data_IF_273787501640
#
_entry.id   IF_273787501640
#
_cell.length_a   1.000
_cell.length_b   1.000
_cell.length_c   1.000
_cell.angle_alpha   90.00
_cell.angle_beta   90.00
_cell.angle_gamma   90.00
#
_symmetry.space_group_name_H-M   'P 1'
#
loop_
_entity.id
_entity.type
_entity.pdbx_description
1 polymer ?
#
# COMPACT_ATOMS: atom_id res chain seq x y z
N UNK A 1 20.84 -2.08 -6.15
CA UNK A 1 20.19 -2.77 -5.23
C UNK A 1 18.55 -2.86 -4.78
N UNK A 2 18.01 -3.97 -5.70
CA UNK A 2 16.65 -3.91 -5.26
C UNK A 2 16.10 -3.96 -3.58
N UNK A 3 15.61 -2.99 -3.29
CA UNK A 3 15.13 -3.21 -1.85
C UNK A 3 14.14 -4.45 -1.79
N UNK A 4 14.47 -5.46 -0.54
CA UNK A 4 13.72 -6.18 0.14
C UNK A 4 12.09 -6.57 -0.05
N UNK A 5 11.71 -5.33 0.15
CA UNK A 5 10.03 -5.31 0.23
C UNK A 5 10.18 -3.80 -0.85
N UNK A 6 8.89 -3.65 -1.62
CA UNK A 6 8.56 -2.89 -2.18
C UNK A 6 7.23 -2.39 -1.78
N UNK A 7 6.60 -1.44 -0.59
CA UNK A 7 5.80 -0.87 0.11
C UNK A 7 4.79 -0.29 -0.98
N UNK A 8 3.78 -0.12 -1.26
CA UNK A 8 2.82 0.59 -1.96
C UNK A 8 1.75 1.22 -1.26
N UNK A 9 1.70 2.54 -0.82
CA UNK A 9 0.89 3.18 0.52
C UNK A 9 0.18 4.09 -0.46
N UNK A 10 -1.15 4.29 0.37
CA UNK A 10 -2.21 5.25 -0.37
C UNK A 10 -2.46 5.57 1.16
N UNK A 11 -2.33 7.13 1.77
CA UNK A 11 -3.16 7.54 2.95
C UNK A 11 -4.56 6.85 3.15
N UNK A 12 -5.30 7.26 2.35
CA UNK A 12 -7.00 6.95 2.19
C UNK A 12 -6.91 5.55 2.50
N UNK A 13 -6.11 4.60 2.36
CA UNK A 13 -6.60 2.97 2.51
C UNK A 13 -6.28 3.12 3.98
N UNK A 14 -7.37 2.76 4.82
CA UNK A 14 -7.10 2.25 6.31
C UNK A 14 -6.31 0.69 6.33
N UNK A 15 -5.86 0.18 5.60
CA UNK A 15 -5.30 -1.41 5.64
C UNK A 15 -3.92 -0.88 5.53
N UNK A 16 -3.61 -0.12 4.27
CA UNK A 16 -1.94 0.13 3.96
C UNK A 16 -1.44 1.42 5.25
N UNK A 17 -2.54 1.99 5.93
CA UNK A 17 -1.88 3.13 6.81
C UNK A 17 -1.46 2.39 8.37
N UNK A 18 -2.67 1.36 8.60
CA UNK A 18 -2.15 0.02 9.47
C UNK A 18 -1.00 -0.44 9.50
N UNK A 19 -0.47 -1.30 8.06
CA UNK A 19 0.40 -1.94 7.56
C UNK A 19 2.02 -1.07 7.68
N UNK A 20 1.42 -0.07 7.16
CA UNK A 20 2.53 1.50 6.81
C UNK A 20 3.57 1.47 8.29
N UNK A 21 2.38 1.12 9.65
CA UNK A 21 3.10 1.26 10.77
C UNK A 21 3.88 0.59 11.12
N UNK A 22 3.58 -0.81 11.13
CA UNK A 22 4.37 -1.80 11.49
C UNK A 22 5.73 -2.03 10.59
N UNK A 23 5.29 -1.78 9.41
CA UNK A 23 6.81 -2.11 8.50
C UNK A 23 7.52 -0.49 8.84
N UNK A 24 7.20 0.22 9.00
CA UNK A 24 8.13 1.27 9.80
C UNK A 24 9.12 0.01 11.45
N UNK A 25 8.04 -0.01 12.39
CA UNK A 25 8.57 -0.83 13.72
C UNK A 25 9.82 -2.23 12.93
N UNK A 26 9.45 -2.28 12.21
CA UNK A 26 10.36 -3.33 11.50
C UNK A 26 10.86 -3.57 11.03
N UNK A 27 11.39 -1.90 10.14
CA UNK A 27 12.31 -1.72 9.30
C UNK A 27 13.27 -1.01 10.67
N UNK A 28 12.73 -0.67 11.53
CA UNK A 28 13.71 0.09 12.42
C UNK A 28 14.95 -1.05 13.31
N UNK A 29 14.34 -2.77 13.14
CA UNK A 29 14.97 -3.60 13.79
C UNK A 29 15.89 -3.98 13.10
N UNK A 30 16.17 -3.33 11.59
CA UNK A 30 17.13 -3.86 10.30
C UNK A 30 17.57 -4.97 9.60
N UNK A 31 15.96 -5.42 9.68
CA UNK A 31 15.67 -6.44 9.21
C UNK A 31 15.49 -6.92 7.60
N UNK A 32 15.56 -5.81 7.34
CA UNK A 32 15.21 -5.61 5.48
C UNK A 32 14.90 -4.23 5.25
N UNK A 33 15.52 -3.71 3.79
CA UNK A 33 15.57 -2.33 3.00
C UNK A 33 13.64 -2.67 2.29
N UNK A 34 13.29 -1.40 2.70
CA UNK A 34 11.93 -1.05 1.88
C UNK A 34 12.16 0.50 1.18
N UNK A 35 11.47 0.03 0.22
CA UNK A 35 11.17 0.83 -0.94
C UNK A 35 9.58 1.43 -1.30
N UNK A 36 9.54 2.75 -0.27
CA UNK A 36 8.20 3.03 -0.31
C UNK A 36 8.09 3.66 -1.76
N UNK A 37 6.50 3.56 -2.12
CA UNK A 37 5.83 4.01 -3.54
C UNK A 37 4.36 4.58 -3.42
N UNK A 38 4.62 5.66 -3.54
CA UNK A 38 3.12 6.37 -3.51
C UNK A 38 1.93 6.15 -4.60
N UNK A 39 0.72 5.18 -4.45
CA UNK A 39 -0.26 5.25 -5.14
C UNK A 39 -1.99 5.78 -4.44
N UNK A 40 -2.11 6.02 -5.68
CA UNK A 40 -3.74 6.46 -5.57
C UNK A 40 -4.44 5.61 -5.66
N UNK A 41 -5.23 4.74 -4.91
CA UNK A 41 -6.47 3.84 -4.65
C UNK A 41 -7.66 4.59 -5.83
N UNK A 42 -7.73 5.47 -5.61
CA UNK A 42 -8.51 6.52 -6.80
C UNK A 42 -8.59 6.39 -8.10
N UNK A 43 -6.99 6.57 -8.48
CA UNK A 43 -6.59 6.65 -9.86
C UNK A 43 -6.69 5.07 -10.47
N UNK A 44 -5.93 4.27 -9.39
CA UNK A 44 -6.27 2.81 -10.01
C UNK A 44 -6.83 2.14 -10.18
N UNK A 45 -7.63 2.59 -9.59
CA UNK A 45 -9.61 1.99 -9.87
C UNK A 45 -10.28 2.77 -10.71
N UNK A 46 -9.83 3.99 -11.29
CA UNK A 46 -11.00 5.15 -12.00
C UNK A 46 -11.38 4.46 -13.04
N UNK A 47 -10.98 3.02 -13.99
CA UNK A 47 -11.74 2.29 -14.90
C UNK A 47 -12.57 0.86 -14.17
N UNK A 48 -12.76 0.97 -12.47
CA UNK A 48 -13.41 -0.47 -12.26
C UNK A 48 -14.98 0.25 -12.22
N UNK A 49 -16.10 -0.54 -12.56
CA UNK A 49 -17.37 -0.47 -12.71
C UNK A 49 -17.78 -1.17 -11.15
N UNK A 50 -17.68 -0.17 -10.16
CA UNK A 50 -18.17 -1.17 -8.68
C UNK A 50 -19.31 -1.53 -8.89
N UNK A 51 -20.23 -0.96 -9.42
CA UNK A 51 -21.77 -0.99 -9.35
C UNK A 51 -21.99 -2.73 -10.47
N UNK A 52 -21.26 -2.93 -11.45
CA UNK A 52 -21.25 -4.18 -12.24
C UNK A 52 -20.76 -5.55 -11.28
N UNK A 53 -19.65 -5.33 -10.76
CA UNK A 53 -18.93 -5.75 -9.90
C UNK A 53 -19.53 -6.57 -8.67
N UNK A 54 -20.23 -5.76 -8.06
CA UNK A 54 -21.22 -5.53 -6.79
C UNK A 54 -22.19 -5.13 -6.53
N UNK A 55 -23.13 -5.98 -7.34
CA UNK A 55 -24.87 -5.61 -7.50
C UNK A 55 -25.34 -5.78 -5.82
N UNK A 56 -26.19 -4.95 -5.72
CA UNK A 56 -26.76 -4.82 -4.25
C UNK A 56 -27.49 -6.52 -3.77
#
# INVERSE_FOLDING_TARGET
MDADINFYFDPVCPFAWMTSKWVRQVQAQGEYTVNWRFISLRQINATVDYDAHFPP
#
